data_IF_033464143342
#
_entry.id   IF_033464143342
#
_cell.length_a   1.000
_cell.length_b   1.000
_cell.length_c   1.000
_cell.angle_alpha   90.00
_cell.angle_beta   90.00
_cell.angle_gamma   90.00
#
_symmetry.space_group_name_H-M   'P 1'
#
loop_
_entity.id
_entity.type
_entity.pdbx_description
1 polymer ?
#
# COMPACT_ATOMS: atom_id res chain seq x y z
N UNK A 1 5.45 14.12 15.31
CA UNK A 1 3.61 14.28 15.68
C UNK A 1 3.67 13.02 16.10
N UNK A 2 3.31 13.19 17.66
CA UNK A 2 2.83 11.86 18.56
C UNK A 2 1.66 11.42 18.07
N UNK A 3 1.05 10.14 17.76
CA UNK A 3 -0.04 10.19 17.51
C UNK A 3 -0.63 8.35 17.95
N UNK A 4 -1.79 8.46 18.44
CA UNK A 4 -2.38 7.37 18.96
C UNK A 4 -2.74 6.35 18.27
N UNK A 5 -2.21 5.15 18.63
CA UNK A 5 -2.88 3.63 18.15
C UNK A 5 -4.20 3.17 18.47
N UNK A 6 -5.30 3.22 17.55
CA UNK A 6 -6.18 3.03 17.81
C UNK A 6 -6.90 1.45 17.10
N UNK A 7 -7.73 1.30 17.88
CA UNK A 7 -8.41 -0.05 17.17
C UNK A 7 -9.90 -0.59 17.10
N UNK A 8 -10.22 -1.16 15.96
CA UNK A 8 -11.29 -1.33 15.90
C UNK A 8 -11.98 -2.52 15.66
N UNK A 9 -12.89 -3.79 15.84
CA UNK A 9 -13.48 -4.83 16.11
C UNK A 9 -14.79 -4.72 15.10
N UNK A 10 -14.85 -5.19 14.16
CA UNK A 10 -16.09 -5.64 13.34
C UNK A 10 -15.99 -7.20 12.96
N UNK A 11 -17.42 -7.80 12.73
CA UNK A 11 -17.35 -9.36 12.78
C UNK A 11 -16.78 -10.41 12.93
N UNK A 12 -16.08 -10.29 14.04
CA UNK A 12 -14.70 -10.57 14.72
C UNK A 12 -13.31 -10.43 14.22
N UNK A 13 -13.38 -9.73 13.42
CA UNK A 13 -12.04 -9.26 13.39
C UNK A 13 -11.73 -7.80 13.39
N UNK A 14 -10.26 -7.74 14.38
CA UNK A 14 -9.55 -6.79 15.10
C UNK A 14 -8.58 -6.09 14.18
N UNK A 15 -8.74 -4.82 13.95
CA UNK A 15 -7.86 -3.87 12.98
C UNK A 15 -7.11 -2.85 14.49
N UNK A 16 -6.14 -2.75 13.98
CA UNK A 16 -5.13 -1.58 14.23
C UNK A 16 -5.30 -0.21 13.31
N UNK A 17 -5.13 0.59 13.45
CA UNK A 17 -5.12 1.85 12.84
C UNK A 17 -4.42 3.15 13.31
N UNK A 18 -4.00 3.92 12.41
CA UNK A 18 -4.30 5.66 13.48
C UNK A 18 -4.65 6.83 12.34
N UNK A 19 -5.10 7.80 13.31
CA UNK A 19 -5.25 8.80 12.55
C UNK A 19 -4.82 10.00 12.65
N UNK A 20 -4.86 11.39 11.87
CA UNK A 20 -4.01 12.71 12.35
C UNK A 20 -5.04 13.49 11.14
N UNK A 21 -4.53 15.00 11.30
CA UNK A 21 -5.21 15.71 10.10
C UNK A 21 -6.26 16.22 11.02
N UNK A 22 -6.82 17.16 10.34
CA UNK A 22 -8.35 18.51 10.79
C UNK A 22 -9.02 18.43 9.63
N UNK A 23 -8.59 18.14 8.48
CA UNK A 23 -9.92 18.53 7.32
C UNK A 23 -11.24 17.55 7.56
N UNK A 24 -11.75 17.80 6.54
CA UNK A 24 -13.25 17.70 6.44
C UNK A 24 -13.33 16.36 5.36
N UNK A 25 -12.51 16.19 5.07
CA UNK A 25 -12.43 14.80 3.99
C UNK A 25 -11.82 13.85 4.56
N UNK A 26 -11.76 12.73 4.22
CA UNK A 26 -11.43 11.24 4.65
C UNK A 26 -10.66 11.11 3.69
N UNK A 27 -9.23 10.56 3.95
CA UNK A 27 -8.27 10.01 3.25
C UNK A 27 -7.59 8.79 4.18
N UNK A 28 -7.97 7.06 3.60
CA UNK A 28 -7.62 6.11 3.82
C UNK A 28 -6.09 5.75 3.25
N UNK A 29 -5.07 5.52 3.92
CA UNK A 29 -3.87 5.08 3.48
C UNK A 29 -3.97 3.67 3.68
N UNK A 30 -3.81 2.28 2.51
CA UNK A 30 -3.43 1.72 2.48
C UNK A 30 -2.12 1.00 2.23
N UNK A 31 -1.03 1.29 3.26
CA UNK A 31 0.28 0.58 2.84
C UNK A 31 0.49 -0.66 2.13
N UNK A 32 1.65 -0.51 1.48
CA UNK A 32 2.44 -2.06 0.94
C UNK A 32 2.83 -2.97 1.60
N UNK A 33 3.15 -3.84 0.94
CA UNK A 33 3.86 -5.07 2.15
C UNK A 33 4.95 -4.57 2.69
N UNK A 34 5.15 -5.15 3.44
CA UNK A 34 6.44 -4.65 4.86
C UNK A 34 6.61 -5.86 5.60
N UNK A 35 7.79 -5.90 6.07
CA UNK A 35 8.34 -7.17 7.15
C UNK A 35 7.24 -6.84 8.45
N UNK A 36 7.27 -5.84 8.73
CA UNK A 36 6.84 -5.31 10.20
C UNK A 36 6.18 -4.51 9.71
N UNK A 37 4.90 -4.13 10.76
CA UNK A 37 3.42 -3.27 10.69
C UNK A 37 3.77 -2.18 10.33
N UNK A 38 3.01 -1.57 9.68
CA UNK A 38 3.32 0.29 9.44
C UNK A 38 3.07 0.51 10.98
N UNK A 39 2.04 0.19 11.87
CA UNK A 39 1.68 0.66 12.79
C UNK A 39 2.58 1.02 13.98
N UNK A 40 4.05 0.06 13.69
CA UNK A 40 5.47 0.46 14.81
C UNK A 40 5.81 1.71 13.89
N UNK A 41 5.71 2.16 12.78
CA UNK A 41 6.41 3.30 12.58
C UNK A 41 5.25 4.85 12.75
N UNK A 42 3.69 4.35 13.33
CA UNK A 42 2.71 5.54 13.27
C UNK A 42 3.45 6.83 13.21
N UNK A 43 4.53 7.45 14.11
CA UNK A 43 4.98 8.56 14.32
C UNK A 43 5.61 9.18 13.36
N UNK A 44 6.29 8.36 12.18
CA UNK A 44 7.00 8.64 11.23
C UNK A 44 6.29 8.79 10.01
N UNK A 45 5.63 7.70 9.88
CA UNK A 45 4.45 7.74 8.59
C UNK A 45 3.32 9.14 9.01
N UNK A 46 2.92 9.27 9.96
CA UNK A 46 2.40 10.64 10.06
C UNK A 46 3.22 11.96 9.71
N UNK A 47 4.46 11.69 9.91
CA UNK A 47 5.30 12.88 9.69
C UNK A 47 5.45 13.07 8.09
N UNK A 48 5.57 12.02 7.51
CA UNK A 48 6.03 11.59 6.10
C UNK A 48 4.62 11.74 5.17
N UNK A 49 3.41 11.94 5.99
CA UNK A 49 2.00 12.10 4.85
C UNK A 49 1.44 13.35 5.79
N UNK A 50 2.73 14.24 6.47
CA UNK A 50 1.43 15.34 6.92
C UNK A 50 1.26 16.60 5.91
N UNK A 51 1.74 16.41 4.60
CA UNK A 51 1.16 17.05 3.61
C UNK A 51 -0.27 16.92 3.52
N UNK A 52 -1.08 16.04 3.68
CA UNK A 52 -2.50 15.64 3.67
C UNK A 52 -3.07 16.09 5.07
N UNK A 53 -2.58 16.31 6.30
CA UNK A 53 -3.16 16.97 7.35
C UNK A 53 -3.71 18.16 7.68
N UNK A 54 -3.84 18.94 6.66
CA UNK A 54 -4.62 20.34 6.78
C UNK A 54 -5.94 19.98 5.88
N UNK A 55 -5.81 19.10 4.86
CA UNK A 55 -7.17 19.07 3.85
C UNK A 55 -8.01 18.16 4.50
N UNK A 56 -7.24 17.22 5.19
CA UNK A 56 -7.62 15.48 5.14
C UNK A 56 -7.78 15.69 6.32
N UNK A 57 -8.64 14.05 6.97
CA UNK A 57 -8.72 13.47 8.04
C UNK A 57 -8.04 11.96 7.76
N UNK A 58 -6.95 11.85 7.92
CA UNK A 58 -6.08 10.76 7.55
C UNK A 58 -6.06 9.46 8.40
N UNK A 59 -6.44 8.61 7.92
CA UNK A 59 -6.97 7.06 8.04
C UNK A 59 -5.67 6.16 8.10
N UNK A 60 -4.56 5.64 8.51
CA UNK A 60 -3.27 4.54 8.00
C UNK A 60 -4.21 3.28 9.04
N UNK A 61 -4.43 2.53 8.12
CA UNK A 61 -4.28 1.04 8.81
C UNK A 61 -3.52 -0.07 7.79
N UNK A 62 -3.09 -1.18 9.03
CA UNK A 62 -2.41 -2.08 8.76
C UNK A 62 -3.45 -3.43 8.43
N UNK A 63 -3.33 -4.84 7.79
CA UNK A 63 -4.12 -5.48 7.67
C UNK A 63 -4.60 -6.02 9.40
N UNK A 64 -5.72 -7.02 9.06
CA UNK A 64 -6.01 -7.65 10.34
C UNK A 64 -4.61 -7.82 11.25
N UNK A 65 -5.44 -8.11 12.71
CA UNK A 65 -4.22 -8.46 13.71
C UNK A 65 -3.86 -9.82 13.79
N UNK A 66 -5.17 -10.68 13.67
CA UNK A 66 -4.75 -11.89 13.66
C UNK A 66 -5.16 -12.98 11.75
N UNK A 67 -4.11 -13.02 11.37
CA UNK A 67 -4.14 -13.30 9.83
C UNK A 67 -4.72 -14.83 9.81
N UNK A 68 -5.36 -15.15 9.15
CA UNK A 68 -5.55 -16.51 8.81
C UNK A 68 -4.58 -16.99 7.67
N UNK A 69 -4.87 -18.23 7.67
CA UNK A 69 -3.73 -19.27 6.69
C UNK A 69 -3.86 -18.78 5.18
N UNK A 70 -5.25 -18.58 5.02
CA UNK A 70 -5.67 -18.20 3.61
C UNK A 70 -6.01 -16.53 3.65
N UNK A 71 -5.34 -16.04 2.99
CA UNK A 71 -5.59 -14.41 2.85
C UNK A 71 -5.10 -14.27 1.84
N UNK A 72 -6.46 -13.78 1.18
CA UNK A 72 -6.22 -13.36 -0.05
C UNK A 72 -6.29 -11.55 -0.17
N UNK A 73 -6.09 -10.71 -1.50
CA UNK A 73 -6.23 -9.74 -1.55
C UNK A 73 -7.82 -9.25 -1.51
N UNK A 74 -8.61 -9.95 -1.95
CA UNK A 74 -9.90 -9.88 -2.20
C UNK A 74 -10.56 -10.19 -0.80
N UNK A 75 -10.14 -10.93 0.56
CA UNK A 75 -10.42 -10.77 1.38
C UNK A 75 -9.97 -10.00 2.02
N UNK A 76 -8.78 -9.43 2.21
CA UNK A 76 -8.25 -8.06 2.43
C UNK A 76 -9.19 -6.98 2.24
N UNK A 77 -9.79 -6.59 1.15
CA UNK A 77 -10.26 -5.89 0.61
C UNK A 77 -11.80 -5.79 1.30
N UNK A 78 -12.00 -7.32 1.54
CA UNK A 78 -13.60 -7.34 2.61
C UNK A 78 -13.11 -6.84 3.87
N UNK A 79 -12.20 -6.91 4.45
CA UNK A 79 -11.72 -6.77 6.23
C UNK A 79 -11.42 -4.88 5.91
N UNK A 80 -11.25 -4.78 4.86
CA UNK A 80 -11.15 -3.05 5.07
C UNK A 80 -11.97 -2.62 5.25
N UNK A 81 -12.82 -2.74 4.31
CA UNK A 81 -14.57 -2.08 4.04
C UNK A 81 -15.23 -2.58 5.29
N UNK A 82 -15.35 -4.08 6.05
CA UNK A 82 -15.90 -3.89 7.30
C UNK A 82 -15.41 -3.16 8.29
N UNK A 83 -14.14 -3.06 8.23
CA UNK A 83 -13.41 -1.67 9.25
C UNK A 83 -13.79 -0.14 8.87
N UNK A 84 -13.96 0.31 7.55
CA UNK A 84 -14.49 1.11 7.06
C UNK A 84 -16.24 1.55 7.76
N UNK A 85 -16.82 0.00 7.39
CA UNK A 85 -18.21 0.40 7.74
C UNK A 85 -18.43 0.88 8.86
N UNK A 86 -18.02 0.02 9.95
CA UNK A 86 -17.71 0.10 11.38
C UNK A 86 -17.69 1.11 12.34
N UNK A 87 -16.66 2.08 11.04
CA UNK A 87 -16.09 3.03 11.67
C UNK A 87 -17.36 4.08 11.16
N UNK A 88 -17.85 3.94 10.56
CA UNK A 88 -18.96 5.11 9.62
C UNK A 88 -18.23 5.97 8.81
N UNK A 89 -17.86 5.52 8.37
CA UNK A 89 -16.51 6.40 7.58
C UNK A 89 -17.32 6.95 6.12
N UNK A 90 -17.67 6.00 5.52
CA UNK A 90 -19.33 6.86 4.64
C UNK A 90 -18.13 7.04 3.22
N UNK A 91 -18.30 7.81 2.55
CA UNK A 91 -17.43 8.30 1.16
C UNK A 91 -15.85 8.65 1.62
N UNK A 92 -14.93 8.29 1.21
CA UNK A 92 -13.62 8.23 1.66
C UNK A 92 -12.76 8.18 -0.13
N UNK A 93 -11.58 9.00 0.23
CA UNK A 93 -10.39 9.01 -0.61
C UNK A 93 -9.38 7.65 -0.41
N UNK A 94 -9.22 7.04 -1.06
CA UNK A 94 -7.91 5.93 -0.97
C UNK A 94 -6.69 6.37 -1.22
N UNK A 95 -5.45 6.20 -1.19
CA UNK A 95 -3.78 6.54 -0.92
C UNK A 95 -3.75 4.94 -1.18
N UNK A 96 -3.72 4.26 -2.30
CA UNK A 96 -3.05 2.97 -2.22
C UNK A 96 -1.66 2.72 -2.88
N UNK A 97 -0.45 1.93 -2.18
CA UNK A 97 0.43 1.78 -2.81
C UNK A 97 1.06 0.20 -2.59
N UNK A 98 1.31 0.05 -3.42
CA UNK A 98 1.99 -1.57 -4.31
C UNK A 98 1.06 -2.52 -3.32
N UNK A 99 1.26 -3.34 -2.94
CA UNK A 99 -0.09 -4.45 -1.93
C UNK A 99 -1.49 -3.49 -2.15
N UNK A 100 -1.05 -2.61 -1.05
CA UNK A 100 -2.58 -1.74 -0.51
C UNK A 100 -2.69 -0.87 -2.19
N UNK A 101 -2.20 -0.73 -3.36
CA UNK A 101 -3.40 -0.33 -4.56
C UNK A 101 -3.83 -1.48 -4.87
N UNK A 102 -3.01 -2.71 -5.10
CA UNK A 102 -4.19 -3.78 -4.96
C UNK A 102 -5.39 -4.21 -4.09
N UNK A 103 -5.62 -3.94 -3.01
CA UNK A 103 -6.16 -4.18 -1.92
C UNK A 103 -7.07 -2.87 -2.78
N UNK A 104 -7.11 -1.90 -2.76
CA UNK A 104 -7.56 -0.56 -2.96
C UNK A 104 -8.36 -0.43 -4.25
N UNK A 105 -7.55 -1.14 -5.13
CA UNK A 105 -8.61 -1.48 -6.63
C UNK A 105 -9.74 -2.54 -6.36
N UNK A 106 -9.50 -3.72 -5.68
CA UNK A 106 -10.64 -4.32 -5.11
C UNK A 106 -11.69 -3.76 -4.74
N UNK A 107 -11.14 -2.76 -3.08
CA UNK A 107 -12.48 -2.03 -2.52
C UNK A 107 -13.53 -1.21 -3.76
N UNK A 108 -12.18 -0.95 -4.38
CA UNK A 108 -13.41 0.39 -5.31
C UNK A 108 -14.23 -0.37 -6.58
N UNK A 109 -13.79 -1.54 -6.92
CA UNK A 109 -14.11 -3.01 -7.70
C UNK A 109 -15.90 -3.10 -6.87
N UNK A 110 -15.61 -3.72 -5.27
CA UNK A 110 -16.86 -4.16 -4.46
C UNK A 110 -17.56 -3.02 -4.06
N UNK A 111 -17.09 -1.54 -3.52
CA UNK A 111 -17.96 -0.78 -3.70
C UNK A 111 -17.70 0.29 -4.00
N UNK A 112 -18.29 0.98 -5.34
CA UNK A 112 -18.05 2.08 -6.16
C UNK A 112 -18.55 3.16 -5.45
N UNK A 113 -19.32 2.92 -4.72
CA UNK A 113 -20.39 4.05 -3.73
C UNK A 113 -19.46 4.29 -2.16
N UNK A 114 -18.61 3.81 -2.31
CA UNK A 114 -17.84 4.14 -0.98
C UNK A 114 -16.39 5.18 -1.03
N UNK A 115 -16.01 4.73 -2.78
CA UNK A 115 -14.74 5.48 -3.00
C UNK A 115 -15.29 6.98 -3.59
N UNK A 116 -14.45 7.87 -3.11
CA UNK A 116 -14.79 8.99 -3.83
C UNK A 116 -13.89 9.07 -4.62
N UNK A 117 -12.53 9.18 -4.62
CA UNK A 117 -11.68 9.86 -5.30
C UNK A 117 -10.65 8.29 -5.09
N UNK A 118 -9.38 8.14 -6.11
CA UNK A 118 -8.00 7.29 -5.26
C UNK A 118 -6.89 7.64 -6.47
N UNK A 119 -5.44 7.24 -5.17
CA UNK A 119 -4.49 7.51 -6.18
C UNK A 119 -3.60 6.00 -5.43
N UNK A 120 -3.20 4.91 -6.95
CA UNK A 120 -2.55 3.72 -7.14
C UNK A 120 -1.27 4.14 -7.12
N UNK A 121 0.14 4.09 -5.97
CA UNK A 121 1.16 4.00 -6.67
C UNK A 121 1.88 2.65 -6.42
N UNK A 122 2.79 2.42 -7.85
CA UNK A 122 3.47 1.44 -7.75
C UNK A 122 2.58 0.05 -7.29
N UNK A 123 2.11 -0.11 -8.34
CA UNK A 123 0.92 -1.47 -7.88
C UNK A 123 0.41 -2.25 -9.34
N UNK A 124 -0.43 -2.73 -9.25
CA UNK A 124 -0.58 -4.22 -10.52
C UNK A 124 -1.98 -4.16 -10.39
N UNK A 125 -2.97 -4.57 -11.22
CA UNK A 125 -4.07 -4.92 -11.44
C UNK A 125 -3.93 -7.03 -11.68
N UNK A 126 -2.78 -7.28 -12.29
CA UNK A 126 -2.47 -8.70 -12.16
C UNK A 126 -1.08 -8.91 -11.46
N UNK A 127 -0.30 -10.00 -11.52
CA UNK A 127 0.87 -10.04 -11.19
C UNK A 127 2.10 -10.75 -12.80
N UNK A 128 2.60 -10.48 -13.09
CA UNK A 128 3.45 -10.60 -14.43
C UNK A 128 4.28 -11.76 -13.51
N UNK A 129 4.85 -12.66 -14.06
CA UNK A 129 5.64 -13.43 -13.59
C UNK A 129 7.20 -13.07 -12.64
N UNK A 130 7.58 -11.85 -13.93
CA UNK A 130 8.71 -11.33 -13.06
C UNK A 130 8.18 -10.76 -11.76
N UNK A 131 7.26 -10.27 -11.33
CA UNK A 131 6.69 -9.97 -9.65
C UNK A 131 6.60 -10.99 -8.96
N UNK A 132 5.76 -12.40 -9.52
CA UNK A 132 5.49 -13.69 -8.67
C UNK A 132 7.16 -13.99 -8.36
N UNK A 133 7.91 -14.03 -9.12
CA UNK A 133 9.45 -14.44 -8.83
C UNK A 133 10.25 -13.43 -7.86
N UNK A 134 9.84 -12.15 -7.96
CA UNK A 134 10.06 -11.04 -6.96
C UNK A 134 9.83 -11.39 -5.38
N UNK A 135 8.67 -11.62 -5.64
CA UNK A 135 7.70 -12.05 -4.17
C UNK A 135 8.01 -13.03 -3.47
N UNK A 136 7.94 -14.09 -4.17
CA UNK A 136 8.42 -15.42 -3.77
C UNK A 136 9.65 -16.12 -3.35
N UNK A 137 10.41 -15.19 -3.77
CA UNK A 137 11.97 -14.78 -3.11
C UNK A 137 11.53 -14.26 -1.72
N UNK A 138 11.43 -13.48 -1.41
CA UNK A 138 10.58 -12.68 -0.18
C UNK A 138 10.19 -14.01 0.77
N UNK A 139 9.33 -14.66 -0.06
CA UNK A 139 8.62 -15.60 0.99
C UNK A 139 9.64 -16.62 1.41
N UNK A 140 10.36 -17.01 0.20
CA UNK A 140 10.99 -18.44 0.41
C UNK A 140 12.02 -18.00 1.81
N UNK A 141 12.66 -16.71 1.76
CA UNK A 141 13.76 -16.26 2.88
C UNK A 141 12.85 -16.04 4.14
N UNK A 142 11.93 -15.58 4.13
CA UNK A 142 11.00 -15.36 5.54
C UNK A 142 10.81 -16.69 6.14
N UNK A 143 10.56 -17.95 5.32
CA UNK A 143 10.15 -19.18 5.70
C UNK A 143 11.56 -19.65 6.46
N UNK A 144 12.76 -19.68 5.69
CA UNK A 144 14.12 -19.44 6.25
C UNK A 144 14.47 -18.91 7.38
N UNK A 145 13.59 -17.89 7.24
CA UNK A 145 13.89 -17.14 8.64
C UNK A 145 15.20 -16.54 8.79
N UNK A 146 15.70 -15.45 7.46
CA UNK A 146 16.93 -15.56 6.82
C UNK A 146 17.52 -14.04 6.71
N UNK A 147 16.85 -13.34 8.00
CA UNK A 147 16.63 -12.02 8.03
C UNK A 147 17.46 -11.00 7.14
N UNK A 148 19.15 -11.24 7.25
CA UNK A 148 20.04 -10.38 6.87
C UNK A 148 19.34 -10.63 4.71
N UNK A 149 19.10 -11.97 4.48
CA UNK A 149 19.37 -12.43 2.83
C UNK A 149 17.95 -11.54 2.87
N UNK A 150 17.02 -11.73 3.38
CA UNK A 150 15.43 -10.84 3.30
C UNK A 150 15.20 -9.69 3.06
N UNK A 151 16.18 -8.75 4.16
CA UNK A 151 16.11 -7.74 4.19
C UNK A 151 16.85 -6.83 2.95
N UNK A 152 18.04 -7.83 2.51
CA UNK A 152 19.15 -7.11 0.98
C UNK A 152 18.28 -7.48 0.36
N UNK A 153 17.72 -9.01 -0.26
CA UNK A 153 16.64 -8.53 -1.01
C UNK A 153 15.10 -7.59 -0.95
N UNK A 154 14.97 -7.69 -0.30
CA UNK A 154 13.56 -6.60 -0.08
C UNK A 154 14.01 -5.20 -0.48
N UNK A 155 15.36 -4.79 0.22
CA UNK A 155 15.37 -3.57 0.60
C UNK A 155 16.11 -3.49 -1.10
N UNK A 156 17.20 -3.42 -1.72
CA UNK A 156 17.51 -3.74 -3.45
C UNK A 156 16.78 -4.17 -4.59
N UNK A 157 15.45 -4.20 -4.06
CA UNK A 157 14.34 -3.87 -5.06
C UNK A 157 13.12 -3.16 -4.83
N UNK A 158 13.08 -2.84 -3.61
CA UNK A 158 12.01 -1.23 -3.63
C UNK A 158 12.48 0.04 -3.95
N UNK A 159 13.97 -0.12 -3.60
CA UNK A 159 14.52 1.37 -3.40
C UNK A 159 15.19 1.09 -4.38
N UNK A 160 15.39 2.81 -5.20
CA UNK A 160 15.88 2.77 -6.33
C UNK A 160 17.42 2.65 -6.06
N UNK A 161 18.26 2.39 -7.40
CA UNK A 161 19.84 1.69 -6.95
C UNK A 161 20.26 3.14 -5.80
N UNK A 162 20.58 3.84 -6.26
CA UNK A 162 21.36 5.09 -5.62
C UNK A 162 20.96 5.34 -4.19
N UNK A 163 19.69 5.32 -4.24
CA UNK A 163 18.84 5.48 -2.49
C UNK A 163 18.95 4.28 -1.97
N UNK A 164 19.62 3.60 -1.97
CA UNK A 164 20.01 1.87 -1.41
C UNK A 164 20.92 2.18 -1.07
N UNK A 165 21.90 2.40 -1.59
CA UNK A 165 23.36 2.14 -1.67
C UNK A 165 23.49 3.57 -0.62
N UNK A 166 22.68 4.48 -0.62
CA UNK A 166 23.22 5.81 0.15
C UNK A 166 22.65 5.25 1.55
N UNK A 167 21.23 4.60 1.98
CA UNK A 167 20.82 4.92 2.84
C UNK A 167 20.63 3.51 3.48
N UNK A 168 21.62 2.42 3.12
CA UNK A 168 21.00 1.14 3.28
C UNK A 168 20.89 0.46 4.35
N UNK A 169 22.09 1.09 5.51
CA UNK A 169 22.15 0.64 7.09
C UNK A 169 20.93 1.65 7.43
N UNK A 170 20.90 2.69 7.31
CA UNK A 170 19.83 2.96 7.81
C UNK A 170 18.08 2.46 7.68
N UNK A 171 18.07 2.46 6.68
CA UNK A 171 16.69 1.35 6.02
C UNK A 171 17.29 -0.32 6.84
N UNK A 172 18.05 -0.55 6.60
CA UNK A 172 17.98 -2.00 7.42
C UNK A 172 18.30 -2.25 8.75
N UNK A 173 18.33 -1.20 9.53
CA UNK A 173 18.53 -0.99 10.82
C UNK A 173 16.91 -0.37 11.58
N UNK A 174 16.73 0.35 10.59
CA UNK A 174 15.04 0.45 10.81
C UNK A 174 13.62 -0.64 10.86
N UNK A 175 14.19 -2.05 10.43
CA UNK A 175 13.48 -2.94 10.29
C UNK A 175 14.24 -4.10 10.94
N UNK A 176 15.20 -4.29 11.35
CA UNK A 176 16.01 -5.29 12.05
C UNK A 176 15.24 -5.65 13.37
N UNK A 177 16.12 -6.68 13.82
CA UNK A 177 15.56 -7.78 14.89
C UNK A 177 13.75 -8.30 14.33
N UNK A 178 13.81 -8.86 13.37
CA UNK A 178 12.53 -9.37 12.34
C UNK A 178 12.03 -10.58 14.08
N UNK A 179 10.81 -10.20 14.42
CA UNK A 179 10.29 -11.58 14.91
C UNK A 179 9.76 -13.40 14.57
N UNK A 180 9.29 -14.09 14.90
CA UNK A 180 9.10 -15.07 14.30
C UNK A 180 7.43 -15.00 13.63
N UNK A 181 6.53 -14.05 14.83
CA UNK A 181 5.56 -13.71 14.15
C UNK A 181 5.50 -12.63 13.12
N UNK A 182 6.68 -12.27 12.89
CA UNK A 182 6.75 -11.01 11.62
C UNK A 182 7.01 -11.87 10.57
N UNK A 183 7.70 -12.82 10.76
CA UNK A 183 7.81 -13.42 9.45
C UNK A 183 7.32 -14.23 9.01
N UNK A 184 5.89 -15.20 10.15
CA UNK A 184 4.93 -15.74 9.89
C UNK A 184 4.12 -15.00 9.17
N UNK A 185 3.86 -13.65 9.28
CA UNK A 185 2.73 -13.05 8.82
C UNK A 185 3.72 -12.19 7.46
N UNK A 186 4.82 -12.39 6.89
CA UNK A 186 5.01 -12.03 5.79
C UNK A 186 4.66 -12.91 4.69
N UNK A 187 4.91 -14.28 5.34
CA UNK A 187 4.56 -15.71 4.76
C UNK A 187 3.34 -15.69 4.12
N UNK A 188 2.18 -15.12 5.30
CA UNK A 188 0.79 -15.64 4.59
C UNK A 188 0.33 -14.69 3.67
N UNK A 189 0.95 -12.92 4.01
CA UNK A 189 0.80 -11.49 3.12
C UNK A 189 1.35 -12.41 1.98
N UNK A 190 2.30 -13.20 1.29
CA UNK A 190 2.97 -13.23 0.31
C UNK A 190 2.57 -15.00 -0.03
N UNK A 191 2.07 -15.65 0.48
CA UNK A 191 1.59 -16.74 -0.29
C UNK A 191 0.37 -17.14 -1.21
N UNK A 192 -0.82 -15.94 -0.91
CA UNK A 192 -2.42 -15.61 -1.25
C UNK A 192 -2.35 -14.85 -2.26
N UNK A 193 -1.07 -14.09 -2.87
CA UNK A 193 -0.92 -12.88 -3.99
C UNK A 193 -1.05 -13.67 -5.28
N UNK A 194 -0.47 -14.61 -5.59
CA UNK A 194 -0.08 -15.15 -6.67
C UNK A 194 -1.46 -15.48 -7.91
N UNK A 195 -2.66 -14.94 -7.11
CA UNK A 195 -3.61 -15.41 -8.01
C UNK A 195 -4.44 -14.38 -8.43
N UNK A 196 -4.11 -13.19 -7.99
CA UNK A 196 -4.16 -11.99 -7.58
C UNK A 196 -4.51 -11.17 -9.50
N UNK A 197 -6.08 -11.13 -9.65
CA UNK A 197 -6.00 -10.74 -11.28
C UNK A 197 -7.43 -9.74 -11.30
N UNK A 198 -7.38 -8.45 -11.16
CA UNK A 198 -8.96 -7.69 -11.12
C UNK A 198 -8.48 -7.35 -12.69
N UNK A 199 -7.68 -7.17 -13.48
CA UNK A 199 -7.72 -6.55 -14.91
C UNK A 199 -8.79 -6.66 -15.73
N UNK A 200 -9.98 -7.49 -15.58
CA UNK A 200 -11.01 -6.94 -16.04
C UNK A 200 -11.80 -6.73 -15.69
N UNK A 201 -11.88 -6.89 -14.39
CA UNK A 201 -12.45 -5.80 -13.51
C UNK A 201 -12.68 -4.53 -13.44
N UNK A 202 -11.32 -4.04 -13.95
CA UNK A 202 -11.05 -2.45 -13.09
C UNK A 202 -11.78 -1.78 -13.85
N UNK A 203 -13.06 -2.24 -15.35
CA UNK A 203 -13.70 -1.22 -15.66
C UNK A 203 -14.89 -1.22 -14.36
N UNK A 204 -15.26 -1.62 -13.66
CA UNK A 204 -16.33 -1.64 -12.90
C UNK A 204 -15.94 -0.42 -11.70
N UNK A 205 -14.91 0.01 -12.07
CA UNK A 205 -14.45 1.19 -10.96
C UNK A 205 -15.36 2.79 -11.57
N UNK A 206 -15.70 3.12 -10.81
CA UNK A 206 -16.39 4.46 -11.01
C UNK A 206 -15.86 5.90 -10.23
N UNK A 207 -14.88 5.98 -9.34
CA UNK A 207 -14.30 7.37 -9.10
C UNK A 207 -13.34 7.77 -10.02
N UNK A 208 -12.54 8.83 -10.08
CA UNK A 208 -11.77 9.31 -10.93
C UNK A 208 -10.21 8.62 -9.76
N UNK A 209 -9.24 8.39 -10.82
CA UNK A 209 -8.19 7.28 -10.51
C UNK A 209 -6.85 8.22 -10.93
N UNK A 210 -6.02 8.04 -10.35
CA UNK A 210 -4.51 8.66 -10.22
C UNK A 210 -3.30 7.38 -10.21
N UNK A 211 -2.89 7.43 -11.18
CA UNK A 211 -1.90 6.09 -11.41
C UNK A 211 -0.52 6.49 -10.96
N UNK A 212 0.29 6.59 -10.39
CA UNK A 212 1.62 6.58 -10.47
C UNK A 212 2.91 5.88 -10.10
N UNK A 213 3.87 6.17 -10.69
CA UNK A 213 5.43 4.78 -10.62
C UNK A 213 6.31 5.36 -10.54
N UNK A 214 7.73 4.59 -10.77
CA UNK A 214 8.82 4.93 -10.22
C UNK A 214 9.11 4.11 -11.97
N UNK A 215 10.21 4.83 -13.15
CA UNK A 215 10.43 3.80 -14.16
C UNK A 215 11.26 2.82 -13.93
N UNK A 216 12.53 2.70 -12.76
CA UNK A 216 13.02 1.94 -12.47
C UNK A 216 12.52 1.11 -11.42
N UNK A 217 10.80 0.46 -11.50
CA UNK A 217 10.31 -0.30 -10.22
C UNK A 217 10.65 -2.03 -11.07
N UNK A 218 11.64 -2.26 -9.90
CA UNK A 218 12.24 -3.59 -9.76
C UNK A 218 11.07 -4.76 -8.97
N UNK A 219 9.70 -4.30 -8.80
CA UNK A 219 8.87 -4.98 -8.03
C UNK A 219 7.76 -5.47 -8.70
N UNK A 220 7.07 -4.35 -9.34
CA UNK A 220 5.75 -4.77 -10.05
C UNK A 220 5.84 -4.21 -11.36
N UNK A 221 7.13 -3.46 -11.25
CA UNK A 221 7.19 -2.80 -12.94
C UNK A 221 6.37 -1.74 -13.08
N UNK A 222 6.57 -0.87 -13.82
CA UNK A 222 5.98 0.72 -14.05
C UNK A 222 5.22 -0.05 -15.61
N UNK A 223 5.30 -1.09 -16.06
CA UNK A 223 4.06 -1.11 -17.19
C UNK A 223 3.05 -1.68 -16.42
N UNK A 224 3.40 -2.55 -15.37
CA UNK A 224 1.98 -2.74 -14.33
C UNK A 224 0.96 -1.74 -13.96
N UNK A 225 1.53 -0.37 -13.90
CA UNK A 225 1.09 0.78 -13.59
C UNK A 225 0.41 1.60 -15.05
N UNK A 226 0.84 1.39 -15.74
CA UNK A 226 0.94 1.65 -17.37
C UNK A 226 -0.48 0.64 -18.04
N UNK A 227 -0.40 -0.34 -17.60
CA UNK A 227 -1.56 -1.58 -17.87
C UNK A 227 -2.84 -0.84 -17.26
N UNK A 228 -3.08 -1.08 -16.05
CA UNK A 228 -4.33 0.07 -15.10
C UNK A 228 -4.61 1.50 -15.84
N UNK A 229 -3.45 2.05 -15.51
CA UNK A 229 -3.75 3.42 -16.51
C UNK A 229 -5.09 3.10 -17.80
N UNK A 230 -4.30 2.61 -18.81
CA UNK A 230 -4.82 2.18 -19.96
C UNK A 230 -5.79 1.36 -20.05
N UNK A 231 -5.90 0.76 -19.13
CA UNK A 231 -7.12 -0.12 -18.65
C UNK A 231 -8.24 0.97 -18.82
N UNK A 232 -8.66 1.91 -17.85
CA UNK A 232 -10.06 2.61 -17.21
C UNK A 232 -9.61 3.73 -17.74
N UNK A 233 -8.05 4.10 -18.73
CA UNK A 233 -8.54 5.55 -19.22
C UNK A 233 -7.76 6.74 -18.22
N UNK A 234 -7.35 6.26 -17.35
CA UNK A 234 -6.63 7.02 -16.14
C UNK A 234 -5.49 8.12 -16.43
N UNK A 235 -5.53 9.35 -15.32
CA UNK A 235 -3.82 9.77 -15.66
C UNK A 235 -2.94 9.11 -15.26
N UNK A 236 -1.99 8.97 -15.72
CA UNK A 236 -0.41 8.47 -15.30
C UNK A 236 0.50 9.59 -14.90
N UNK A 237 1.54 9.84 -14.15
CA UNK A 237 2.84 10.11 -13.31
C UNK A 237 3.40 9.20 -13.47
N UNK A 238 4.54 9.23 -14.48
CA UNK A 238 6.10 8.01 -14.49
C UNK A 238 7.20 9.31 -13.42
N UNK A 239 7.60 9.15 -12.37
CA UNK A 239 9.01 9.38 -12.01
C UNK A 239 10.05 8.94 -13.04
N UNK A 240 10.83 9.21 -13.19
CA UNK A 240 11.99 8.89 -14.25
C UNK A 240 12.96 8.68 -13.25
N UNK A 241 14.59 7.28 -13.55
CA UNK A 241 15.11 7.22 -12.30
C UNK A 241 14.62 6.84 -10.57
N UNK A 242 13.47 6.71 -11.01
CA UNK A 242 12.75 6.20 -9.23
C UNK A 242 12.67 4.60 -9.56
N UNK A 243 12.78 4.06 -7.93
CA UNK A 243 12.26 2.33 -7.94
C UNK A 243 11.09 2.41 -7.38
N UNK A 244 10.30 1.59 -7.01
CA UNK A 244 8.97 0.89 -6.43
C UNK A 244 8.54 1.91 -5.39
N UNK A 245 9.78 1.91 -4.65
CA UNK A 245 9.41 3.43 -2.86
C UNK A 245 9.07 4.48 -3.75
N UNK A 246 9.28 5.04 -4.56
CA UNK A 246 9.43 6.48 -5.19
C UNK A 246 8.55 7.51 -4.19
N UNK A 247 7.16 6.82 -3.79
CA UNK A 247 6.40 7.43 -2.82
C UNK A 247 7.62 7.81 -1.69
N UNK A 248 8.53 7.18 -1.21
CA UNK A 248 9.53 7.44 0.06
C UNK A 248 10.46 8.29 -0.52
N UNK A 249 11.30 7.88 -1.83
CA UNK A 249 11.93 8.52 -2.23
C UNK A 249 12.34 9.84 -2.51
N UNK A 250 10.56 10.40 -3.52
CA UNK A 250 10.04 11.83 -3.72
C UNK A 250 9.53 12.15 -3.00
N UNK A 251 9.40 13.81 -2.68
CA UNK A 251 8.33 14.09 -1.65
C UNK A 251 7.44 14.91 -2.93
N UNK A 252 7.63 15.68 -4.15
CA UNK A 252 6.50 15.25 -5.33
C UNK A 252 5.67 14.76 -5.08
N UNK A 253 5.95 13.03 -5.24
CA UNK A 253 4.65 11.98 -5.39
C UNK A 253 3.56 12.67 -4.63
N UNK A 254 3.78 12.93 -3.12
CA UNK A 254 2.81 13.38 -2.34
C UNK A 254 1.93 14.39 -2.48
N UNK A 255 2.36 14.69 -2.84
CA UNK A 255 2.15 16.42 -3.08
C UNK A 255 1.23 16.45 -4.73
N UNK A 256 1.75 15.52 -5.45
CA UNK A 256 0.69 15.56 -7.17
C UNK A 256 -0.25 14.72 -6.64
N UNK A 257 -0.44 13.86 -5.60
CA UNK A 257 -1.02 12.32 -4.76
C UNK A 257 -2.50 13.54 -4.50
N UNK A 258 -2.00 14.08 -3.57
CA UNK A 258 -2.61 15.78 -2.89
C UNK A 258 -3.49 16.36 -3.54
N UNK A 259 -2.93 17.01 -4.68
CA UNK A 259 -2.98 17.72 -5.55
C UNK A 259 -4.90 17.35 -6.19
N UNK A 260 -4.37 15.72 -6.82
CA UNK A 260 -5.24 15.34 -7.58
C UNK A 260 -6.69 14.97 -6.76
N UNK A 261 -6.29 14.31 -5.43
CA UNK A 261 -7.36 14.41 -4.56
C UNK A 261 -8.42 15.26 -4.38
N UNK A 262 -7.87 16.55 -3.93
CA UNK A 262 -8.47 17.93 -3.95
C UNK A 262 -9.11 18.28 -4.95
N UNK A 263 -8.66 17.94 -6.40
CA UNK A 263 -9.51 18.55 -7.66
C UNK A 263 -10.23 17.52 -8.14
N UNK A 264 -10.41 16.51 -7.71
CA UNK A 264 -11.70 14.88 -7.67
C UNK A 264 -13.06 15.20 -6.48
N UNK A 265 -12.87 16.23 -5.58
CA UNK A 265 -13.28 16.25 -4.59
C UNK A 265 -14.12 17.53 -4.59
N UNK A 266 -13.92 18.01 -5.98
CA UNK A 266 -14.93 19.26 -6.33
C UNK A 266 -16.25 19.22 -6.88
#
# INVERSE_FOLDING_TARGET
>A
MAVELERIAANGVEFGYFRFGKGDKKLVVIPGLSVKSVLSFKDSVAVALKTFSRDFEVYVFDRRRNLPEEYTIEDMAEDFITAFDALGLGKISLYGISQGGMIALNIAIMRPDMVSAMVIGSSAARLSEYTKNTIGKWNELARKKDEGALLEAFGSKVYSKEFYERFKDIIINSVKDITDEEFDRLVILTDNINDFDVYDRLTDIRCPVLIMGGSEDQVTGIESSREIAAKINSEIIVFEGYGHAVYDENEEFKDKAKEFLLKSLI
#
